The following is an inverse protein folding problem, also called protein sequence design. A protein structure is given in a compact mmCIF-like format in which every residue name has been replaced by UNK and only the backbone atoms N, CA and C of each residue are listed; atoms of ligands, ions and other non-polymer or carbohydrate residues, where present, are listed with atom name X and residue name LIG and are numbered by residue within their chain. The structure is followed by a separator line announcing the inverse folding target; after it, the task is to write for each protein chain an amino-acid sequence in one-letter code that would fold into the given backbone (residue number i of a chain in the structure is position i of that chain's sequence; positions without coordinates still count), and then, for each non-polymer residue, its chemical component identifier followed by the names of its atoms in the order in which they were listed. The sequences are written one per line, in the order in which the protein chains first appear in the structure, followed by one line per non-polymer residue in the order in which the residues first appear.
data_IF_535961336456
#
_entry.id   IF_535961336456
#
_cell.length_a   1.000
_cell.length_b   1.000
_cell.length_c   1.000
_cell.angle_alpha   90.00
_cell.angle_beta   90.00
_cell.angle_gamma   90.00
#
_symmetry.space_group_name_H-M   'P 1'
#
loop_
_entity.id
_entity.type
_entity.pdbx_description
1 polymer ?
#
# COMPACT_ATOMS: atom_id res chain seq x y z
N UNK A 1 -25.53 9.62 -26.02
CA UNK A 1 -25.98 9.39 -24.74
C UNK A 1 -25.00 7.85 -24.85
N UNK A 2 -23.98 7.29 -25.51
CA UNK A 2 -23.43 6.11 -25.73
C UNK A 2 -21.82 6.01 -25.62
N UNK A 3 -21.23 7.21 -25.04
CA UNK A 3 -20.09 7.45 -24.83
C UNK A 3 -19.26 6.94 -23.47
N UNK A 4 -20.83 6.91 -22.50
CA UNK A 4 -20.23 6.19 -21.06
C UNK A 4 -20.51 5.23 -20.75
N UNK A 5 -20.84 4.25 -21.89
CA UNK A 5 -20.96 2.42 -21.86
C UNK A 5 -19.82 2.24 -22.52
N UNK A 6 -18.74 2.94 -23.17
CA UNK A 6 -17.70 2.88 -24.05
C UNK A 6 -16.80 2.78 -23.11
N UNK A 7 -16.60 3.60 -22.44
CA UNK A 7 -15.52 3.44 -21.17
C UNK A 7 -15.78 2.76 -20.31
N UNK A 8 -16.85 1.70 -19.63
CA UNK A 8 -17.10 1.19 -18.51
C UNK A 8 -16.18 -0.26 -18.54
N UNK A 9 -16.05 -0.87 -19.47
CA UNK A 9 -15.07 -1.81 -19.82
C UNK A 9 -13.62 -1.59 -19.34
N UNK A 10 -13.46 -0.39 -19.88
CA UNK A 10 -11.86 -0.04 -19.36
C UNK A 10 -11.71 0.13 -17.91
N UNK A 11 -12.86 1.40 -17.39
CA UNK A 11 -12.71 1.31 -16.36
C UNK A 11 -12.58 0.41 -15.41
N UNK A 12 -13.67 -0.63 -15.08
CA UNK A 12 -13.77 -2.36 -15.12
C UNK A 12 -12.60 -3.08 -14.99
N UNK A 13 -11.62 -2.73 -16.04
CA UNK A 13 -10.31 -3.48 -16.37
C UNK A 13 -9.22 -3.15 -15.39
N UNK A 14 -9.40 -1.51 -15.43
CA UNK A 14 -8.04 -0.89 -14.57
C UNK A 14 -8.55 -0.78 -12.87
N UNK A 15 -10.58 -1.33 -12.99
CA UNK A 15 -10.52 -0.94 -11.28
C UNK A 15 -10.51 -2.47 -10.52
N UNK A 16 -10.87 -3.32 -11.45
CA UNK A 16 -10.70 -4.80 -11.02
C UNK A 16 -8.76 -5.36 -10.81
N UNK A 17 -8.53 -4.48 -11.60
CA UNK A 17 -6.93 -5.05 -11.88
C UNK A 17 -6.17 -4.33 -10.48
N UNK A 18 -6.73 -3.26 -10.36
CA UNK A 18 -6.19 -2.50 -9.01
C UNK A 18 -6.16 -3.27 -8.13
N UNK A 19 -7.80 -3.74 -7.79
CA UNK A 19 -8.21 -4.15 -6.56
C UNK A 19 -7.21 -5.80 -6.42
N UNK A 20 -7.04 -6.27 -7.77
CA UNK A 20 -6.37 -7.52 -7.07
C UNK A 20 -4.73 -7.59 -7.17
N UNK A 21 -4.13 -6.48 -7.74
CA UNK A 21 -2.75 -5.67 -7.19
C UNK A 21 -2.92 -4.93 -5.70
N UNK A 22 -3.76 -4.24 -5.05
CA UNK A 22 -4.11 -4.04 -3.63
C UNK A 22 -4.57 -5.39 -3.14
N UNK A 23 -5.10 -6.46 -3.48
CA UNK A 23 -4.82 -7.40 -2.16
C UNK A 23 -3.64 -8.19 -2.44
N UNK A 24 -3.13 -8.29 -3.72
CA UNK A 24 -1.94 -9.19 -3.61
C UNK A 24 -0.59 -8.62 -3.00
N UNK A 25 -0.96 -6.98 -2.76
CA UNK A 25 0.20 -5.97 -1.79
C UNK A 25 -0.01 -6.83 -0.65
N UNK A 26 -1.26 -6.36 0.14
CA UNK A 26 -1.92 -6.63 0.82
C UNK A 26 -1.33 -8.49 1.83
N UNK A 27 -1.49 -8.86 0.98
CA UNK A 27 -0.58 -10.57 1.18
C UNK A 27 0.55 -10.55 1.26
N UNK A 28 1.45 -9.70 0.29
CA UNK A 28 3.21 -9.83 0.40
C UNK A 28 2.96 -9.27 1.19
N UNK A 29 2.56 -8.02 1.65
CA UNK A 29 2.82 -7.05 3.01
C UNK A 29 2.93 -7.84 4.06
N UNK A 30 1.35 -8.42 4.51
CA UNK A 30 1.50 -9.16 5.74
C UNK A 30 2.33 -11.08 5.53
N UNK A 31 2.81 -11.03 4.75
CA UNK A 31 3.81 -12.36 4.51
C UNK A 31 5.28 -11.74 4.81
N UNK A 32 5.88 -10.22 4.42
CA UNK A 32 6.69 -9.96 4.64
C UNK A 32 7.51 -9.36 6.23
N UNK A 33 6.26 -9.02 6.43
CA UNK A 33 5.82 -8.15 7.94
C UNK A 33 6.09 -9.55 8.83
N UNK A 34 7.03 -9.38 9.91
CA UNK A 34 6.79 -10.86 11.15
C UNK A 34 5.42 -10.91 11.76
N UNK A 35 4.19 -9.68 11.57
CA UNK A 35 3.67 -9.72 13.17
C UNK A 35 2.43 -10.51 11.89
N UNK A 36 1.67 -11.12 12.97
CA UNK A 36 0.66 -11.47 12.73
C UNK A 36 -0.72 -10.26 12.18
N UNK A 37 -0.79 -9.61 11.76
CA UNK A 37 -1.00 -8.02 11.49
C UNK A 37 -2.87 -8.32 12.13
N UNK A 38 -3.39 -9.46 11.35
CA UNK A 38 -4.68 -10.01 11.35
C UNK A 38 -5.02 -10.43 12.60
N UNK A 39 -4.15 -11.43 13.27
CA UNK A 39 -4.12 -11.95 14.42
C UNK A 39 -4.44 -10.59 15.81
N UNK A 40 -3.43 -9.63 15.63
CA UNK A 40 -2.87 -8.53 16.10
C UNK A 40 -4.15 -7.53 16.40
N UNK A 41 -5.14 -7.53 14.77
CA UNK A 41 -5.80 -6.33 14.79
C UNK A 41 -7.05 -7.00 15.21
N UNK A 42 -7.24 -8.23 14.80
CA UNK A 42 -8.49 -9.12 15.69
C UNK A 42 -8.02 -9.36 17.52
N UNK A 43 -7.53 -9.16 17.88
CA UNK A 43 -6.61 -8.93 19.26
C UNK A 43 -7.34 -7.78 19.93
N UNK A 44 -7.22 -6.60 18.89
CA UNK A 44 -7.84 -5.06 19.13
C UNK A 44 -6.54 -4.29 19.33
N UNK A 45 -5.33 -4.92 19.13
CA UNK A 45 -4.07 -3.82 19.02
C UNK A 45 -3.65 -2.80 17.99
N UNK A 46 -4.11 -1.30 18.13
CA UNK A 46 -4.53 -0.34 17.40
C UNK A 46 -3.45 -0.04 17.08
N UNK A 47 -2.45 -0.43 17.71
CA UNK A 47 -0.78 0.04 16.64
C UNK A 47 -0.53 -1.02 15.29
N UNK A 48 -0.75 -2.04 15.58
CA UNK A 48 -1.29 -3.18 14.24
C UNK A 48 -1.79 -2.63 13.36
N UNK A 49 -3.25 -2.22 13.60
CA UNK A 49 -4.19 -1.57 12.88
C UNK A 49 -4.13 -0.07 12.32
N UNK A 50 -3.34 0.76 12.77
CA UNK A 50 -2.75 2.18 12.20
C UNK A 50 -1.03 1.77 11.34
N UNK A 51 -0.42 0.94 11.26
CA UNK A 51 0.59 0.26 10.91
C UNK A 51 0.06 -0.45 9.54
N UNK A 52 -0.68 -1.76 9.24
CA UNK A 52 -1.26 -1.73 8.64
C UNK A 52 -2.10 -1.07 7.79
N UNK A 53 -3.31 0.00 8.06
CA UNK A 53 -4.08 1.31 7.35
C UNK A 53 -2.90 1.57 6.41
N UNK A 54 -1.78 2.37 7.73
CA UNK A 54 -0.80 3.47 6.83
C UNK A 54 -0.16 2.93 5.90
N UNK A 55 0.14 1.44 5.55
CA UNK A 55 0.95 0.79 4.74
C UNK A 55 -0.18 0.37 3.54
N UNK A 56 -1.32 0.08 3.88
CA UNK A 56 -2.49 -0.36 2.81
C UNK A 56 -2.83 1.57 2.11
N UNK A 57 -3.19 2.71 2.63
CA UNK A 57 -3.30 3.72 2.45
C UNK A 57 -2.31 4.13 1.48
N UNK A 58 -0.93 3.87 1.89
CA UNK A 58 0.42 4.17 1.38
C UNK A 58 0.58 3.55 -0.09
N UNK A 59 -0.05 2.42 -0.54
CA UNK A 59 0.17 1.58 -1.67
C UNK A 59 -1.34 2.22 -2.64
N UNK A 60 -2.77 2.87 -2.10
CA UNK A 60 -3.45 3.22 -3.08
C UNK A 60 -2.85 4.25 -3.99
N UNK A 61 -2.21 5.56 -3.52
CA UNK A 61 -1.89 6.75 -3.58
C UNK A 61 -0.99 5.83 -5.16
N UNK A 62 0.04 5.44 -5.34
CA UNK A 62 1.04 5.26 -6.27
C UNK A 62 -0.06 4.39 -7.30
N UNK A 63 -0.74 3.49 -6.55
CA UNK A 63 -1.64 2.45 -7.30
C UNK A 63 -2.55 3.62 -8.02
N UNK A 64 -3.14 4.33 -7.84
CA UNK A 64 -4.51 5.40 -8.25
C UNK A 64 -3.07 6.17 -9.54
N UNK A 65 -2.24 6.75 -9.13
CA UNK A 65 -1.26 7.29 -9.81
C UNK A 65 -1.15 6.67 -11.14
N UNK A 66 -0.79 5.76 -10.84
CA UNK A 66 -0.74 4.44 -12.19
C UNK A 66 -2.10 4.05 -13.00
N UNK A 67 -3.22 4.07 -12.66
CA UNK A 67 -3.93 4.05 -13.06
C UNK A 67 -4.48 5.17 -13.85
N UNK A 68 -4.18 6.60 -13.52
CA UNK A 68 -4.55 7.81 -14.29
C UNK A 68 -3.40 8.18 -15.45
N UNK A 69 -2.27 7.64 -15.14
CA UNK A 69 -1.26 7.80 -16.15
C UNK A 69 -0.86 6.90 -16.71
N UNK A 70 -0.95 5.80 -17.06
CA UNK A 70 -0.73 4.39 -17.43
C UNK A 70 -1.81 4.30 -19.08
N UNK A 71 -0.83 4.03 -19.92
CA UNK A 71 -1.00 4.47 -21.50
C UNK A 71 -1.72 2.77 -21.77
N UNK A 72 -1.60 1.57 -21.29
CA UNK A 72 -1.89 0.68 -21.25
C UNK A 72 -1.98 -0.08 -19.78
N UNK A 73 -2.21 -1.07 -19.54
CA UNK A 73 -2.52 -1.96 -18.37
C UNK A 73 -1.04 -2.77 -18.53
N UNK A 74 -0.69 -3.26 -19.11
CA UNK A 74 0.89 -3.75 -19.08
C UNK A 74 1.81 -2.54 -18.25
N UNK A 75 1.72 -1.30 -18.44
CA UNK A 75 2.21 -0.07 -18.14
C UNK A 75 1.71 -0.13 -16.80
N UNK A 76 0.39 -0.18 -16.58
CA UNK A 76 -0.31 -0.24 -15.05
C UNK A 76 0.48 -1.06 -14.28
N UNK A 77 0.56 -2.11 -14.66
CA UNK A 77 1.56 -3.51 -13.49
C UNK A 77 2.92 -3.12 -13.65
N UNK A 78 3.30 -3.02 -14.76
CA UNK A 78 4.75 -1.94 -14.19
C UNK A 78 5.23 -1.22 -12.93
N UNK A 79 4.13 -0.01 -13.49
CA UNK A 79 4.51 1.48 -12.17
C UNK A 79 3.40 0.44 -10.96
N UNK A 80 2.67 -0.36 -10.61
CA UNK A 80 2.00 -1.14 -9.78
C UNK A 80 3.28 -1.82 -8.45
N UNK A 81 4.43 -2.77 -9.38
CA UNK A 81 5.35 -3.00 -9.27
C UNK A 81 6.38 -2.42 -8.75
N UNK A 82 6.45 -1.24 -9.34
CA UNK A 82 7.35 0.16 -8.81
C UNK A 82 7.08 0.83 -7.73
N UNK A 83 5.81 1.34 -7.36
CA UNK A 83 4.82 1.34 -5.97
C UNK A 83 5.52 -0.06 -4.94
N UNK A 84 5.05 -1.28 -5.19
CA UNK A 84 5.21 -1.99 -4.16
C UNK A 84 6.32 -2.31 -3.80
N UNK A 85 7.65 -2.29 -4.48
CA UNK A 85 9.12 -2.06 -3.93
C UNK A 85 9.33 -0.70 -3.44
N UNK A 86 8.53 0.68 -3.76
CA UNK A 86 8.55 1.76 -2.99
C UNK A 86 8.11 1.49 -1.80
N UNK A 87 7.13 0.91 -1.26
CA UNK A 87 6.21 0.44 0.26
C UNK A 87 7.38 -0.65 0.96
N UNK A 88 8.01 -1.59 0.10
CA UNK A 88 9.48 -2.83 1.26
C UNK A 88 10.06 -1.40 0.98
N UNK A 89 10.40 -0.72 0.86
CA UNK A 89 11.74 0.53 0.86
C UNK A 89 11.21 1.58 1.97
N UNK A 90 9.83 1.66 2.07
CA UNK A 90 9.24 2.35 3.59
C UNK A 90 9.53 1.35 4.85
N UNK A 91 9.04 0.24 4.52
CA UNK A 91 8.97 -0.78 5.71
C UNK A 91 10.31 -1.00 5.97
N UNK A 92 11.16 -0.46 4.87
CA UNK A 92 12.82 -1.19 5.62
C UNK A 92 12.91 0.38 6.20
N UNK A 93 12.99 1.28 5.74
CA UNK A 93 13.52 2.86 6.38
C UNK A 93 12.50 3.05 7.56
N UNK A 94 10.96 2.46 8.12
CA UNK A 94 10.78 2.26 9.27
C UNK A 94 10.95 1.26 10.59
N UNK A 95 11.40 0.29 9.85
CA UNK A 95 12.33 -0.87 10.89
C UNK A 95 13.46 -0.01 11.38
N UNK A 96 14.15 0.24 10.21
CA UNK A 96 15.61 0.62 10.56
C UNK A 96 15.87 2.24 11.33
N UNK A 97 14.57 3.08 11.53
CA UNK A 97 14.93 4.31 11.87
C UNK A 97 14.20 3.67 13.57
N UNK A 98 13.26 2.86 13.71
CA UNK A 98 13.28 2.70 15.08
C UNK A 98 13.38 1.24 15.05
N UNK A 99 14.25 0.94 16.04
CA UNK A 99 14.40 -0.36 16.76
C UNK A 99 13.73 -1.23 17.19
N UNK A 100 13.29 -2.69 16.66
CA UNK A 100 12.30 -3.31 17.61
C UNK A 100 10.64 -2.66 17.30
N UNK A 101 10.74 -2.12 16.06
CA UNK A 101 9.08 -1.46 15.37
C UNK A 101 8.22 -2.97 15.30
N UNK A 102 8.26 -4.02 14.90
CA UNK A 102 7.92 -5.02 15.27
C UNK A 102 7.09 -5.54 16.58
N UNK A 103 8.20 -5.68 17.49
CA UNK A 103 8.10 -6.35 18.98
C UNK A 103 7.28 -4.79 19.42
N UNK A 104 7.50 -3.96 19.33
CA UNK A 104 6.54 -2.59 19.90
C UNK A 104 5.54 -2.74 19.55
N UNK A 105 4.91 -2.64 18.08
CA UNK A 105 4.09 -2.96 17.14
C UNK A 105 3.29 -4.34 17.90
N UNK A 106 3.90 -5.45 18.35
CA UNK A 106 3.01 -6.79 18.81
C UNK A 106 2.70 -6.51 20.27
N UNK A 107 3.23 -5.45 20.78
CA UNK A 107 3.19 -4.69 22.54
C UNK A 107 1.70 -3.77 22.76
N UNK A 108 1.42 -3.06 21.40
CA UNK A 108 0.42 -2.41 21.22
C UNK A 108 0.92 -0.89 21.52
N UNK A 109 2.13 -0.53 21.07
CA UNK A 109 2.74 0.56 21.20
C UNK A 109 2.62 1.62 19.97
N UNK A 110 1.12 2.22 20.22
CA UNK A 110 0.30 2.89 19.33
C UNK A 110 1.62 4.20 18.26
N UNK A 111 2.86 4.65 18.90
CA UNK A 111 3.63 5.36 18.53
C UNK A 111 4.39 4.62 17.15
N UNK A 112 4.47 3.30 17.84
CA UNK A 112 5.24 2.23 16.87
C UNK A 112 4.57 1.53 15.40
N UNK A 113 3.04 2.04 15.40
CA UNK A 113 2.58 1.75 14.31
C UNK A 113 2.21 3.25 13.41
N UNK A 114 2.05 4.13 14.01
CA UNK A 114 2.25 5.44 13.61
C UNK A 114 3.21 5.72 12.59
N UNK A 115 4.02 5.64 13.80
CA UNK A 115 5.53 5.72 12.76
C UNK A 115 5.85 4.90 11.60
N UNK A 116 5.24 3.56 11.94
CA UNK A 116 5.67 2.64 10.54
C UNK A 116 4.50 2.80 9.31
N UNK A 117 2.87 2.91 9.79
CA UNK A 117 2.46 3.52 8.91
C UNK A 117 2.34 5.00 8.48
N UNK A 118 2.91 5.75 9.27
CA UNK A 118 3.34 7.18 8.53
C UNK A 118 3.91 6.99 7.11
N UNK A 119 5.52 6.48 7.48
CA UNK A 119 6.49 6.30 6.30
C UNK A 119 5.93 5.93 5.62
N UNK A 120 5.20 5.03 5.43
CA UNK A 120 4.69 4.27 4.14
C UNK A 120 3.64 5.25 3.76
N UNK A 121 2.74 5.77 4.42
CA UNK A 121 1.73 6.90 3.63
C UNK A 121 2.53 7.70 3.06
N UNK A 122 3.70 8.73 3.72
CA UNK A 122 4.78 9.93 2.95
C UNK A 122 5.37 9.04 1.89
N UNK A 123 5.98 8.37 1.75
CA UNK A 123 6.72 7.12 0.90
C UNK A 123 5.62 6.90 -0.33
N UNK A 124 4.40 6.59 0.12
CA UNK A 124 3.63 6.23 -1.28
C UNK A 124 2.78 7.69 -1.90
N UNK A 125 2.75 8.83 -1.02
CA UNK A 125 2.43 10.41 -1.84
C UNK A 125 3.61 10.38 -2.26
N UNK A 126 5.13 10.17 -2.39
CA UNK A 126 5.90 10.93 -2.97
C UNK A 126 6.19 9.90 -4.27
N UNK A 127 5.83 8.99 -4.30
CA UNK A 127 6.31 7.17 -5.46
C UNK A 127 4.83 7.87 -6.06
N UNK A 128 3.53 8.52 -6.14
CA UNK A 128 2.36 8.54 -6.64
C UNK A 128 2.50 9.92 -7.45
N UNK A 129 3.44 10.63 -6.66
CA UNK A 129 3.62 12.24 -7.41
C UNK A 129 4.97 11.91 -8.47
N UNK A 130 6.04 10.97 -8.00
CA UNK A 130 6.15 10.43 -9.37
C UNK A 130 6.25 9.91 -10.54
N UNK A 131 4.79 9.46 -10.48
CA UNK A 131 4.13 8.78 -11.42
C UNK A 131 3.46 9.47 -12.39
N UNK A 132 3.32 10.67 -12.51
CA UNK A 132 2.98 11.76 -13.28
C UNK A 132 3.57 12.12 -14.21
N UNK A 133 2.86 12.16 -15.75
CA UNK A 133 3.55 12.24 -16.53
C UNK A 133 2.82 13.21 -17.82
#
# INVERSE_FOLDING_TARGET
MFGIVAGLPAFLAYFILGLVLYGLFGWIYTTLTPQKEITLIRAGNTAAVVAFMGAILGFSLPLASAAANSVSIVDFIVWSIIGLLAQILAFFIASRTMTGLHQRITDGEIAAGLWGGGIALAVGILNAACMTY
#
